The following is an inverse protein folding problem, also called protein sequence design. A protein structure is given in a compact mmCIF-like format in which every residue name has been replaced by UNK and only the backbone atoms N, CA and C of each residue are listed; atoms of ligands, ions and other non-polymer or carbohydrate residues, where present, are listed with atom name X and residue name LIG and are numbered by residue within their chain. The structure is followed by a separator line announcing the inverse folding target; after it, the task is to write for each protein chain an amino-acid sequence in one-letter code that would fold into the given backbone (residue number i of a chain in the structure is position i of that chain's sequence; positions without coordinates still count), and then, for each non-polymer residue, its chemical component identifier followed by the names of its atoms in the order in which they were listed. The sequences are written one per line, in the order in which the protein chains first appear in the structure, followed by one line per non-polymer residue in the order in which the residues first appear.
data_IF_491087211542
#
_entry.id   IF_491087211542
#
_cell.length_a   1.000
_cell.length_b   1.000
_cell.length_c   1.000
_cell.angle_alpha   90.00
_cell.angle_beta   90.00
_cell.angle_gamma   90.00
#
_symmetry.space_group_name_H-M   'P 1'
#
loop_
_entity.id
_entity.type
_entity.pdbx_description
1 polymer ?
#
# COMPACT_ATOMS: atom_id res chain seq x y z
N UNK A 1 25.23 -24.35 -1.76
CA UNK A 1 26.68 -25.00 -1.88
C UNK A 1 26.40 -26.98 -2.38
N UNK A 2 27.69 -27.06 -3.49
CA UNK A 2 27.25 -28.20 -3.52
C UNK A 2 27.85 -29.82 -3.14
N UNK A 3 27.34 -30.45 -2.83
CA UNK A 3 27.69 -31.66 -2.12
C UNK A 3 28.29 -32.61 -3.29
N UNK A 4 29.83 -32.46 -2.84
CA UNK A 4 30.64 -33.39 -3.72
C UNK A 4 31.36 -34.88 -3.09
N UNK A 5 30.94 -35.81 -3.61
CA UNK A 5 31.79 -36.95 -3.43
C UNK A 5 32.71 -37.78 -3.72
N UNK A 6 33.47 -38.11 -3.79
CA UNK A 6 35.39 -38.25 -4.09
C UNK A 6 35.49 -39.94 -3.45
N UNK A 7 35.67 -40.58 -4.60
CA UNK A 7 36.57 -42.14 -3.91
C UNK A 7 37.76 -41.14 -3.39
N UNK A 8 38.66 -43.02 -3.05
CA UNK A 8 39.89 -42.48 -2.51
C UNK A 8 40.88 -42.48 -3.52
N UNK A 9 40.58 -42.73 -4.90
CA UNK A 9 41.09 -42.04 -6.05
C UNK A 9 40.58 -40.87 -6.69
N UNK A 10 40.26 -39.77 -6.26
CA UNK A 10 39.90 -38.27 -6.33
C UNK A 10 38.86 -38.27 -7.56
N UNK A 11 37.90 -39.77 -7.94
CA UNK A 11 37.09 -39.80 -9.00
C UNK A 11 35.86 -38.90 -8.09
N UNK A 12 34.83 -37.81 -9.02
CA UNK A 12 33.79 -38.39 -8.56
C UNK A 12 33.05 -39.03 -8.83
N UNK A 13 32.21 -39.77 -7.53
CA UNK A 13 31.29 -40.32 -7.13
C UNK A 13 29.99 -40.20 -6.97
N UNK A 14 29.30 -39.07 -6.45
CA UNK A 14 28.28 -38.48 -6.29
C UNK A 14 28.52 -36.87 -6.34
N UNK A 15 27.47 -36.00 -7.31
CA UNK A 15 27.48 -34.78 -7.33
C UNK A 15 26.06 -34.63 -6.94
N UNK A 16 25.26 -33.72 -6.56
CA UNK A 16 24.42 -33.04 -5.93
C UNK A 16 23.92 -31.67 -5.85
N UNK A 17 23.49 -30.77 -6.31
CA UNK A 17 23.13 -29.48 -6.02
C UNK A 17 22.86 -29.37 -4.34
N UNK A 18 23.41 -29.13 -3.32
CA UNK A 18 22.88 -28.72 -2.65
C UNK A 18 21.63 -27.84 -2.36
N UNK A 19 21.12 -28.19 -1.35
CA UNK A 19 20.00 -27.09 -1.19
C UNK A 19 20.42 -26.28 -1.13
N UNK A 20 21.13 -25.04 -2.08
CA UNK A 20 21.65 -23.44 -1.89
C UNK A 20 20.72 -22.82 -2.47
N UNK A 21 19.51 -22.51 -1.89
CA UNK A 21 18.95 -21.51 -2.82
C UNK A 21 19.77 -20.48 -3.35
N UNK A 22 19.90 -20.29 -4.61
CA UNK A 22 20.10 -19.25 -5.22
C UNK A 22 20.02 -17.64 -4.50
N UNK A 23 19.49 -17.58 -4.03
CA UNK A 23 19.40 -16.23 -3.10
C UNK A 23 18.35 -15.24 -3.91
N UNK A 24 17.65 -16.27 -4.76
CA UNK A 24 16.74 -15.39 -5.35
C UNK A 24 15.31 -15.02 -4.72
N UNK A 25 14.20 -14.04 -5.25
CA UNK A 25 13.08 -14.12 -4.59
C UNK A 25 12.55 -14.42 -5.35
N UNK A 26 11.15 -15.02 -5.38
CA UNK A 26 10.11 -14.85 -6.23
C UNK A 26 8.85 -14.76 -5.67
N UNK A 27 8.20 -13.50 -7.09
CA UNK A 27 6.94 -12.90 -6.54
C UNK A 27 5.66 -13.85 -6.24
N UNK A 28 5.12 -13.82 -5.33
CA UNK A 28 4.43 -14.47 -4.46
C UNK A 28 2.63 -14.06 -5.25
N UNK A 29 3.03 -12.32 -4.58
CA UNK A 29 1.69 -11.85 -5.12
C UNK A 29 1.94 -10.45 -5.27
N UNK A 30 1.21 -9.77 -6.72
CA UNK A 30 0.79 -8.58 -6.60
C UNK A 30 -0.40 -8.22 -6.73
N UNK A 31 -1.25 -7.34 -5.73
CA UNK A 31 -2.29 -7.51 -5.51
C UNK A 31 -2.52 -5.81 -5.24
N UNK A 32 -3.85 -4.87 -5.78
CA UNK A 32 -4.07 -3.89 -5.97
C UNK A 32 -5.13 -3.66 -4.92
N UNK A 33 -5.40 -3.09 -4.12
CA UNK A 33 -6.61 -2.69 -3.45
C UNK A 33 -7.94 -2.57 -4.45
N UNK A 34 -9.16 -2.45 -3.95
CA UNK A 34 -9.55 -3.38 -2.46
C UNK A 34 -9.65 -4.62 -3.30
N UNK A 35 -8.78 -5.74 -2.36
CA UNK A 35 -8.43 -7.04 -2.48
C UNK A 35 -8.37 -7.49 -1.02
N UNK A 36 -9.01 -8.83 -1.13
CA UNK A 36 -8.39 -9.49 -0.18
C UNK A 36 -8.11 -10.87 -0.45
N UNK A 37 -7.51 -11.80 0.37
CA UNK A 37 -6.95 -13.42 -0.28
C UNK A 37 -5.87 -13.91 1.18
N UNK A 38 -5.59 -15.36 0.36
CA UNK A 38 -4.80 -16.00 1.58
C UNK A 38 -3.59 -16.33 0.20
N UNK A 39 -2.45 -16.47 0.81
CA UNK A 39 -1.43 -17.54 0.02
C UNK A 39 -1.06 -18.47 0.69
N UNK A 40 0.08 -19.35 0.65
CA UNK A 40 0.23 -20.27 1.41
C UNK A 40 2.24 -19.82 0.76
N UNK A 41 3.06 -20.25 2.00
CA UNK A 41 4.70 -19.84 1.24
C UNK A 41 4.92 -21.82 0.85
N UNK A 42 5.86 -21.81 0.62
CA UNK A 42 6.65 -23.11 -0.04
C UNK A 42 7.25 -23.65 1.23
N UNK A 43 7.62 -25.00 1.23
CA UNK A 43 8.35 -25.64 2.36
C UNK A 43 9.06 -25.39 2.80
N UNK A 44 10.25 -24.28 1.80
CA UNK A 44 11.47 -24.02 1.91
C UNK A 44 11.52 -22.86 2.18
N UNK A 45 10.85 -21.81 2.59
CA UNK A 45 10.58 -20.54 2.18
C UNK A 45 11.24 -20.45 3.95
N UNK A 46 12.01 -19.15 4.02
CA UNK A 46 12.14 -18.93 5.12
C UNK A 46 12.09 -17.44 5.16
N UNK A 47 12.29 -16.67 4.81
CA UNK A 47 12.62 -15.14 4.17
C UNK A 47 11.46 -14.60 3.35
N UNK A 48 11.27 -13.42 3.61
CA UNK A 48 10.67 -12.57 2.43
C UNK A 48 11.06 -10.79 2.43
N UNK A 49 10.46 -10.52 1.65
CA UNK A 49 10.45 -8.90 1.34
C UNK A 49 9.37 -8.58 0.85
N UNK A 50 8.44 -7.14 1.36
CA UNK A 50 7.60 -6.97 0.76
C UNK A 50 7.32 -5.35 0.61
N UNK A 51 7.17 -4.82 -0.49
CA UNK A 51 6.61 -3.05 -1.00
C UNK A 51 5.02 -2.72 -0.85
N UNK A 52 4.91 -2.10 -0.10
CA UNK A 52 3.64 -1.89 0.24
C UNK A 52 3.37 -0.78 0.35
N UNK A 53 1.88 -0.06 0.09
CA UNK A 53 1.11 0.38 -0.35
C UNK A 53 -0.31 0.73 0.39
N UNK A 54 -0.44 1.64 1.10
CA UNK A 54 -1.88 1.21 2.07
C UNK A 54 -3.03 2.36 1.15
N UNK A 55 -3.84 2.62 0.90
CA UNK A 55 -4.88 3.54 0.12
C UNK A 55 -4.89 5.06 0.88
N UNK A 56 -4.96 5.99 -0.40
CA UNK A 56 -4.84 7.30 0.37
C UNK A 56 -6.79 7.76 0.92
N UNK A 57 -6.47 8.87 1.85
CA UNK A 57 -7.78 9.17 2.01
C UNK A 57 -8.34 9.96 0.93
N UNK A 58 -10.03 9.79 0.48
CA UNK A 58 -11.14 10.85 0.05
C UNK A 58 -10.77 12.44 0.66
N UNK A 59 -10.32 13.82 -0.41
CA UNK A 59 -10.87 14.80 -0.26
C UNK A 59 -11.90 15.40 0.19
N UNK A 60 -12.16 16.26 1.40
CA UNK A 60 -13.44 16.33 1.55
C UNK A 60 -14.13 17.52 1.02
N UNK A 61 -15.48 17.58 0.85
CA UNK A 61 -16.59 18.44 0.00
C UNK A 61 -16.48 20.19 0.27
N UNK A 62 -16.56 21.12 -0.96
CA UNK A 62 -16.61 22.31 -0.54
C UNK A 62 -18.11 22.97 -0.14
N UNK A 63 -18.21 24.08 0.13
CA UNK A 63 -18.99 24.52 0.43
C UNK A 63 -19.46 25.70 -0.56
N UNK A 64 -20.41 25.60 -1.13
CA UNK A 64 -21.10 26.94 -2.10
C UNK A 64 -20.96 28.36 -1.83
N UNK A 65 -21.85 28.33 -0.86
CA UNK A 65 -22.03 30.31 -0.82
C UNK A 65 -20.61 30.54 -0.13
N UNK A 66 -19.83 30.99 0.09
CA UNK A 66 -18.47 31.23 0.53
C UNK A 66 -17.27 30.89 -0.31
N UNK A 67 -17.54 30.35 -1.52
CA UNK A 67 -16.28 29.35 -2.07
C UNK A 67 -15.18 28.89 -1.27
N UNK A 68 -15.87 28.16 -0.22
CA UNK A 68 -15.12 27.49 0.95
C UNK A 68 -14.53 26.16 0.19
N UNK A 69 -12.93 25.95 0.09
CA UNK A 69 -12.89 24.95 -0.29
C UNK A 69 -12.73 23.33 0.67
N UNK A 70 -12.70 21.95 0.42
CA UNK A 70 -12.73 21.03 0.79
C UNK A 70 -11.12 21.23 1.32
N UNK A 71 -10.75 20.22 2.22
CA UNK A 71 -9.69 19.52 2.49
C UNK A 71 -9.23 18.19 1.51
N UNK A 72 -7.53 18.37 1.17
CA UNK A 72 -7.40 17.37 0.53
C UNK A 72 -7.10 15.78 1.76
N UNK A 73 -7.44 15.04 0.71
CA UNK A 73 -7.20 13.81 1.90
C UNK A 73 -5.47 13.49 2.17
N UNK A 74 -5.33 12.49 2.91
CA UNK A 74 -3.79 11.91 3.46
C UNK A 74 -3.60 10.93 2.40
N UNK A 75 -1.92 10.98 2.32
CA UNK A 75 -1.61 9.72 1.84
C UNK A 75 -1.17 9.03 2.13
N UNK A 76 -1.84 7.94 1.73
CA UNK A 76 -1.38 6.24 2.11
C UNK A 76 -0.57 6.36 2.66
N UNK A 77 0.43 5.20 3.62
CA UNK A 77 1.34 4.68 4.22
C UNK A 77 2.09 4.01 3.17
N UNK A 78 4.01 4.05 3.17
CA UNK A 78 4.14 3.38 2.58
C UNK A 78 5.40 2.87 2.99
N UNK A 79 5.69 1.03 2.88
CA UNK A 79 6.10 0.20 3.94
C UNK A 79 7.44 -0.72 2.87
N UNK A 80 8.81 -0.78 3.14
CA UNK A 80 9.77 -1.77 2.48
C UNK A 80 9.49 -2.71 3.79
N UNK A 81 9.66 -3.62 3.98
CA UNK A 81 9.70 -4.94 4.72
C UNK A 81 10.49 -6.25 4.44
N UNK A 82 11.31 -6.53 5.25
CA UNK A 82 12.28 -8.07 5.38
C UNK A 82 12.29 -8.46 6.36
N UNK A 83 11.95 -10.04 6.33
CA UNK A 83 12.39 -10.67 7.68
C UNK A 83 11.93 -11.97 7.20
N UNK A 84 11.43 -13.13 8.20
CA UNK A 84 11.33 -14.55 8.51
C UNK A 84 9.55 -14.70 8.01
N UNK A 85 9.92 -15.49 7.11
CA UNK A 85 7.94 -16.46 7.43
C UNK A 85 8.31 -17.78 7.46
N UNK A 86 7.56 -18.33 7.85
CA UNK A 86 7.03 -19.89 8.09
C UNK A 86 6.99 -20.84 6.94
N UNK A 87 7.61 -22.00 6.54
CA UNK A 87 7.47 -22.21 5.30
C UNK A 87 6.02 -23.38 5.82
N UNK A 88 5.49 -23.74 4.16
CA UNK A 88 4.08 -24.43 4.30
C UNK A 88 3.06 -23.53 5.04
N UNK A 89 3.20 -22.34 5.35
CA UNK A 89 2.29 -21.61 6.13
C UNK A 89 1.09 -20.79 5.09
N UNK A 90 0.03 -20.60 5.62
CA UNK A 90 -1.09 -19.68 5.16
C UNK A 90 -1.20 -18.00 5.61
N UNK A 91 -0.89 -17.06 4.95
CA UNK A 91 -0.93 -15.91 5.43
C UNK A 91 -2.49 -15.45 4.71
N UNK A 92 -3.26 -14.75 5.53
CA UNK A 92 -4.36 -13.85 4.84
C UNK A 92 -3.79 -12.13 4.67
N UNK A 93 -4.14 -11.86 3.51
CA UNK A 93 -3.94 -10.54 2.91
C UNK A 93 -4.43 -9.55 2.68
N UNK A 94 -4.63 -8.50 2.67
CA UNK A 94 -5.97 -7.28 2.46
C UNK A 94 -5.02 -6.18 1.94
N UNK A 95 -5.20 -5.61 0.39
CA UNK A 95 -4.50 -4.34 -0.29
C UNK A 95 -5.76 -3.25 0.12
N UNK A 96 -5.65 -2.53 0.83
CA UNK A 96 -6.63 -1.20 0.64
C UNK A 96 -7.17 -0.82 -0.37
N UNK A 97 -8.95 -0.33 0.02
CA UNK A 97 -9.24 0.94 -0.90
C UNK A 97 -8.98 2.15 -0.95
N UNK A 98 -9.33 3.01 -1.75
CA UNK A 98 -8.97 4.51 -2.05
C UNK A 98 -10.13 4.98 -0.69
N UNK A 99 -10.06 5.90 -0.50
CA UNK A 99 -11.23 6.89 0.07
C UNK A 99 -11.92 7.14 -0.79
N UNK A 100 -13.22 7.55 -0.27
CA UNK A 100 -14.08 7.92 -1.61
C UNK A 100 -14.08 9.85 -1.24
N UNK A 101 -14.46 10.49 -1.98
CA UNK A 101 -14.42 11.85 -1.91
C UNK A 101 -15.42 12.31 -0.79
N UNK A 102 -15.83 13.53 -0.42
CA UNK A 102 -16.71 14.15 0.25
C UNK A 102 -17.65 14.82 -0.91
N UNK A 103 -19.45 14.92 -0.52
CA UNK A 103 -20.06 15.72 -1.16
C UNK A 103 -20.49 17.05 -0.96
N UNK A 104 -20.32 18.06 -1.87
CA UNK A 104 -20.40 18.89 -2.04
C UNK A 104 -22.03 19.66 -1.01
N UNK A 105 -22.36 20.79 -0.41
CA UNK A 105 -23.69 20.91 -0.21
C UNK A 105 -23.71 23.09 -0.35
N UNK A 106 -24.49 23.01 0.13
CA UNK A 106 -25.17 24.61 0.21
C UNK A 106 -24.76 25.38 1.51
N UNK A 107 -25.07 24.19 2.44
CA UNK A 107 -24.85 24.22 3.81
C UNK A 107 -23.23 23.79 3.61
N UNK A 108 -22.95 22.75 4.37
CA UNK A 108 -21.48 22.10 5.13
C UNK A 108 -21.27 21.23 3.66
N UNK A 109 -19.94 21.23 3.40
CA UNK A 109 -18.99 20.28 2.85
C UNK A 109 -19.25 18.63 3.71
N UNK A 110 -19.57 17.55 2.91
CA UNK A 110 -18.82 16.40 3.90
C UNK A 110 -17.76 16.17 3.98
N UNK A 111 -17.17 15.41 5.04
CA UNK A 111 -16.02 15.30 4.90
C UNK A 111 -15.42 14.02 3.62
N UNK A 112 -14.72 13.62 3.09
CA UNK A 112 -14.48 12.41 2.40
C UNK A 112 -13.89 11.53 3.48
N UNK A 113 -13.76 9.93 3.02
CA UNK A 113 -13.29 8.78 3.69
C UNK A 113 -12.36 8.51 3.89
N UNK A 114 -11.52 7.75 4.77
CA UNK A 114 -9.99 7.36 4.97
C UNK A 114 -10.22 6.03 4.03
N UNK A 115 -8.73 6.29 3.85
CA UNK A 115 -8.10 4.50 2.74
C UNK A 115 -8.27 3.58 3.28
N UNK A 116 -8.17 2.81 2.76
CA UNK A 116 -7.73 1.24 3.50
C UNK A 116 -6.38 0.61 3.92
N UNK A 117 -6.60 -0.03 4.91
CA UNK A 117 -4.49 -0.17 5.01
C UNK A 117 -4.37 -1.30 4.39
N UNK A 118 -3.44 -1.66 4.19
CA UNK A 118 -2.65 -2.91 3.11
C UNK A 118 -1.67 -3.60 4.07
N UNK A 119 -2.03 -5.01 4.14
CA UNK A 119 -1.54 -5.76 5.39
C UNK A 119 -1.18 -7.13 4.91
N UNK A 120 0.14 -8.13 5.79
CA UNK A 120 -0.34 -9.41 5.42
C UNK A 120 -0.07 -9.55 7.60
N UNK A 121 -1.11 -10.48 7.63
CA UNK A 121 -1.54 -10.61 8.98
C UNK A 121 -0.86 -11.90 9.75
N UNK A 122 0.24 -11.07 11.34
CA UNK A 122 0.93 -11.73 11.43
C UNK A 122 2.67 -10.76 11.11
N UNK A 123 3.04 -10.10 10.05
CA UNK A 123 3.74 -10.07 9.24
C UNK A 123 4.17 -8.43 9.55
N UNK A 124 3.13 -7.95 8.90
CA UNK A 124 2.95 -6.57 8.87
C UNK A 124 1.46 -5.44 8.65
N UNK A 125 1.45 -4.73 9.20
CA UNK A 125 0.39 -3.78 8.44
C UNK A 125 0.65 -2.12 8.17
N UNK A 126 -0.02 -1.28 7.28
CA UNK A 126 0.56 -0.39 6.47
C UNK A 126 -0.91 0.04 7.02
N UNK A 127 -0.60 1.88 7.34
CA UNK A 127 -1.64 2.31 8.08
C UNK A 127 -2.37 3.38 6.87
N UNK A 128 -3.28 3.21 6.10
CA UNK A 128 -3.82 4.24 4.96
C UNK A 128 -4.09 5.85 5.60
N UNK A 129 -3.70 6.88 4.38
CA UNK A 129 -4.28 7.86 4.68
C UNK A 129 -5.30 8.61 4.90
N UNK A 130 -5.95 9.75 5.59
CA UNK A 130 -7.10 9.94 6.44
C UNK A 130 -8.29 10.84 5.52
N UNK A 131 -9.42 11.03 5.20
CA UNK A 131 -9.96 11.48 5.36
C UNK A 131 -9.30 13.59 5.39
N UNK A 132 -9.83 13.86 3.95
CA UNK A 132 -9.92 15.47 3.78
C UNK A 132 -11.22 15.64 5.04
N UNK A 133 -11.33 17.12 6.02
CA UNK A 133 -12.84 17.89 6.14
C UNK A 133 -12.96 18.35 4.77
N UNK A 134 -14.51 18.45 5.28
CA UNK A 134 -15.52 19.18 4.64
C UNK A 134 -15.71 20.58 5.28
N UNK A 135 -15.74 21.54 4.14
CA UNK A 135 -15.76 23.37 4.33
C UNK A 135 -17.20 23.22 5.24
N UNK A 136 -16.92 23.84 6.54
CA UNK A 136 -17.97 24.69 7.11
C UNK A 136 -17.72 26.00 7.39
N UNK A 137 -18.83 26.90 8.32
CA UNK A 137 -18.91 27.98 7.99
C UNK A 137 -17.66 28.91 8.46
N UNK A 138 -16.60 27.97 9.53
CA UNK A 138 -16.02 28.31 10.61
C UNK A 138 -14.65 27.95 9.80
N UNK A 139 -14.54 27.63 8.91
CA UNK A 139 -13.12 26.59 8.24
C UNK A 139 -12.30 27.95 7.82
N UNK A 140 -12.57 28.88 7.88
CA UNK A 140 -11.80 29.32 6.60
C UNK A 140 -12.08 29.11 4.85
N UNK A 141 -10.71 29.71 4.21
CA UNK A 141 -10.79 29.40 2.71
C UNK A 141 -10.52 28.18 2.54
N UNK A 142 -10.25 27.11 3.39
CA UNK A 142 -10.10 25.62 3.21
C UNK A 142 -10.23 25.18 4.05
N UNK A 143 -10.79 24.06 3.81
CA UNK A 143 -10.61 22.93 5.10
C UNK A 143 -9.18 22.45 5.30
N UNK A 144 -9.21 21.70 6.62
CA UNK A 144 -8.21 20.95 6.92
C UNK A 144 -7.72 19.76 6.49
N UNK A 145 -6.86 19.35 5.77
CA UNK A 145 -6.15 18.26 5.09
C UNK A 145 -6.12 17.05 6.09
N UNK A 146 -6.43 15.43 5.62
CA UNK A 146 -6.28 14.94 6.19
C UNK A 146 -4.27 14.31 6.53
N UNK A 147 -4.24 13.56 7.76
CA UNK A 147 -3.08 13.00 8.21
C UNK A 147 -2.69 11.93 7.08
N UNK A 148 -1.34 11.99 7.23
CA UNK A 148 -0.54 10.85 6.31
C UNK A 148 -0.93 9.47 6.99
N UNK A 149 -1.06 8.00 6.16
CA UNK A 149 -0.76 7.25 7.04
C UNK A 149 0.45 6.72 6.95
N UNK A 150 0.55 5.61 7.81
CA UNK A 150 2.15 5.03 8.70
C UNK A 150 2.46 3.99 8.12
N UNK A 151 3.94 3.54 8.63
CA UNK A 151 4.17 2.15 7.94
C UNK A 151 4.86 1.94 9.16
N UNK A 152 4.24 1.14 10.20
CA UNK A 152 5.27 0.90 11.95
C UNK A 152 5.80 -0.38 11.25
N UNK A 153 7.24 -0.34 11.70
CA UNK A 153 8.14 -1.55 11.36
C UNK A 153 8.33 -1.59 10.03
N UNK A 154 8.43 -0.89 9.40
CA UNK A 154 8.98 -0.73 7.75
C UNK A 154 10.65 -0.84 7.98
N UNK A 155 11.47 -1.88 7.14
CA UNK A 155 12.52 -1.80 7.80
C UNK A 155 13.19 -0.36 6.29
N UNK A 156 14.82 0.24 6.53
CA UNK A 156 15.14 0.60 5.89
C UNK A 156 15.10 -0.11 4.36
N UNK A 157 14.36 0.64 3.39
CA UNK A 157 14.61 -0.29 1.78
C UNK A 157 15.77 0.34 1.26
N UNK A 158 16.09 -0.58 -0.27
CA UNK A 158 16.87 0.37 -1.19
C UNK A 158 16.03 1.54 -1.15
N UNK A 159 16.84 2.32 -2.01
CA UNK A 159 15.90 4.01 -2.87
C UNK A 159 15.72 2.99 -3.41
N UNK A 160 14.64 2.63 -3.85
CA UNK A 160 13.92 2.36 -5.09
C UNK A 160 13.16 3.27 -5.40
N UNK A 161 12.88 4.13 -6.67
CA UNK A 161 11.74 4.73 -7.42
C UNK A 161 10.71 4.67 -7.02
N UNK A 162 9.77 5.11 -6.51
CA UNK A 162 8.52 5.02 -6.30
C UNK A 162 7.49 4.91 -7.61
N UNK A 163 7.86 5.30 -8.80
CA UNK A 163 7.43 5.22 -9.73
C UNK A 163 7.72 4.19 -10.15
N UNK A 164 9.18 3.34 -10.53
CA UNK A 164 9.02 1.83 -10.99
C UNK A 164 8.47 0.70 -10.46
N UNK A 165 7.69 0.78 -9.46
CA UNK A 165 7.26 -0.08 -8.93
C UNK A 165 5.31 0.09 -9.12
N UNK A 166 5.54 1.05 -9.92
CA UNK A 166 3.45 1.11 -10.08
C UNK A 166 3.46 1.32 -11.38
N UNK A 167 2.93 0.09 -11.92
CA UNK A 167 2.19 -0.20 -13.20
C UNK A 167 1.08 0.64 -13.08
N UNK A 168 1.12 1.87 -13.49
CA UNK A 168 -0.65 2.62 -14.33
C UNK A 168 -1.23 3.40 -13.33
N UNK A 169 -1.02 4.24 -14.04
CA UNK A 169 -2.32 5.19 -13.50
C UNK A 169 -3.12 5.84 -12.43
N UNK A 170 -2.65 6.17 -11.73
CA UNK A 170 -2.69 6.49 -9.99
C UNK A 170 -1.64 6.19 -9.43
N UNK A 171 -0.68 6.94 -9.19
CA UNK A 171 -0.04 5.94 -7.75
C UNK A 171 -0.58 5.88 -6.64
N UNK A 172 -0.22 4.35 -5.95
CA UNK A 172 -0.99 3.94 -4.79
C UNK A 172 -0.94 4.91 -3.89
N UNK A 173 -1.65 4.81 -2.69
CA UNK A 173 -1.83 5.30 -1.82
C UNK A 173 -2.18 7.04 -2.20
N UNK A 174 -1.85 7.43 -3.38
CA UNK A 174 -2.12 9.15 -3.42
C UNK A 174 -3.75 9.60 -2.79
N UNK A 175 -3.04 10.92 -2.47
CA UNK A 175 -4.48 11.80 -1.58
C UNK A 175 -5.68 12.11 -2.33
N UNK A 176 -6.72 11.77 -2.46
CA UNK A 176 -7.64 12.62 -2.99
C UNK A 176 -7.59 14.75 -2.39
N UNK A 177 -8.01 14.70 -4.14
CA UNK A 177 -8.03 16.14 -3.97
C UNK A 177 -9.26 16.64 -2.77
N UNK A 178 -9.31 17.83 -1.99
CA UNK A 178 -10.16 18.37 -1.88
C UNK A 178 -11.05 19.41 -3.25
N UNK A 179 -12.19 19.40 -2.64
CA UNK A 179 -13.25 19.79 -3.46
C UNK A 179 -12.64 21.51 -3.82
N UNK A 180 -12.98 21.78 -5.13
CA UNK A 180 -12.91 23.33 -5.29
C UNK A 180 -14.58 23.90 -5.61
N UNK A 181 -14.46 24.96 -5.00
CA UNK A 181 -15.74 25.34 -4.72
C UNK A 181 -15.60 26.89 -5.12
N UNK A 182 -15.71 27.54 -6.70
CA UNK A 182 -15.94 28.51 -6.92
C UNK A 182 -17.24 29.29 -6.89
N UNK A 183 -17.09 30.51 -6.70
CA UNK A 183 -18.17 31.81 -6.11
C UNK A 183 -19.44 31.32 -7.61
N UNK A 184 -19.16 30.88 -8.37
CA UNK A 184 -20.59 30.58 -9.23
C UNK A 184 -21.43 29.60 -9.39
N UNK A 185 -21.11 28.89 -7.78
CA UNK A 185 -22.21 27.88 -8.02
C UNK A 185 -22.02 26.18 -8.43
N UNK A 186 -20.76 26.20 -9.22
CA UNK A 186 -20.08 24.80 -9.73
C UNK A 186 -19.51 24.15 -8.77
N UNK A 187 -20.23 23.61 -7.57
CA UNK A 187 -19.25 22.77 -6.83
C UNK A 187 -19.00 21.51 -7.17
N UNK A 188 -17.58 21.39 -7.43
CA UNK A 188 -16.60 19.66 -7.79
C UNK A 188 -17.12 19.09 -6.38
N UNK A 189 -17.30 17.85 -6.31
CA UNK A 189 -17.21 17.01 -5.09
C UNK A 189 -15.54 16.93 -4.74
N UNK A 190 -15.38 16.61 -3.40
CA UNK A 190 -13.91 16.15 -3.60
C UNK A 190 -13.07 14.50 -3.67
N UNK A 191 -12.43 14.97 -4.57
CA UNK A 191 -11.91 13.49 -5.12
C UNK A 191 -11.22 12.12 -4.18
N UNK A 192 -11.50 10.86 -4.76
CA UNK A 192 -11.16 9.84 -4.34
C UNK A 192 -9.49 9.91 -4.09
N UNK A 193 -9.01 9.11 -3.12
CA UNK A 193 -7.96 8.88 -2.72
C UNK A 193 -7.11 7.58 -3.75
N UNK A 194 -6.46 7.27 -3.97
CA UNK A 194 -5.44 6.41 -4.49
C UNK A 194 -5.46 4.96 -4.12
N UNK A 195 -5.85 4.15 -4.73
CA UNK A 195 -5.99 2.70 -4.08
C UNK A 195 -4.54 2.13 -3.58
N UNK A 196 -4.71 1.20 -2.85
CA UNK A 196 -3.21 0.66 -1.33
C UNK A 196 -2.72 -0.56 -3.01
N UNK A 197 -1.50 -0.97 -2.21
CA UNK A 197 -0.87 -2.12 -3.61
C UNK A 197 0.37 -3.32 -2.54
N UNK A 198 -0.24 -4.42 -3.04
CA UNK A 198 1.03 -5.54 -2.15
C UNK A 198 2.07 -5.68 -2.64
N UNK A 199 3.08 -6.15 -3.03
CA UNK A 199 4.22 -6.66 -3.74
C UNK A 199 4.78 -7.69 -2.66
N UNK A 200 5.00 -9.08 -3.15
CA UNK A 200 4.95 -9.58 -1.99
C UNK A 200 6.15 -10.83 -2.36
N UNK A 201 7.24 -10.72 -1.58
CA UNK A 201 8.42 -11.85 -2.50
C UNK A 201 8.64 -12.88 -1.22
N UNK A 202 9.42 -14.30 -1.76
CA UNK A 202 9.70 -15.22 -0.99
C UNK A 202 10.85 -15.99 -1.49
N UNK A 203 11.90 -16.70 -0.61
CA UNK A 203 12.78 -17.39 -0.44
C UNK A 203 12.95 -19.07 -1.58
N UNK A 204 12.04 -19.30 -1.11
CA UNK A 204 11.03 -20.69 -1.21
C UNK A 204 10.54 -21.09 -2.88
N UNK A 205 11.28 -20.56 -4.03
CA UNK A 205 10.35 -20.86 -5.47
C UNK A 205 11.03 -21.97 -5.98
N UNK A 206 11.83 -23.09 -5.62
CA UNK A 206 12.52 -23.65 -6.20
C UNK A 206 12.97 -25.19 -5.54
#
# INVERSE_FOLDING_TARGET
TANITVDAQGRLTAASSGAGGDGSYYPRAVHGGPSSGNFSTPANASKYYAFVHAGGGGGGGGRGENSQHGGSGGQGGFGFYAGSVQASTTYAWGAGGPGGGGSNSFGNGSPGQNGGPTFITGLFTVNAGNAGSGATPNTGPTAPSGSQGSAPGSTPGPSIDRDYLLYGASAPGTPGRGAYSPSNGNNEPGGSGGKGQLTFYDDGGQ
#
